data_IF_824693393687
#
_entry.id   IF_824693393687
#
_cell.length_a   1.000
_cell.length_b   1.000
_cell.length_c   1.000
_cell.angle_alpha   90.00
_cell.angle_beta   90.00
_cell.angle_gamma   90.00
#
_symmetry.space_group_name_H-M   'P 1'
#
loop_
_entity.id
_entity.type
_entity.pdbx_description
1 polymer ?
#
# COMPACT_ATOMS: atom_id res chain seq x y z
N UNK A 1 -1.22 10.72 -20.82
CA UNK A 1 -1.00 10.43 -19.32
C UNK A 1 -2.14 10.68 -18.30
N UNK A 2 -3.50 10.64 -18.01
CA UNK A 2 -4.21 10.92 -17.38
C UNK A 2 -4.47 10.25 -15.83
N UNK A 3 -4.24 11.21 -15.07
CA UNK A 3 -4.31 11.08 -13.99
C UNK A 3 -6.26 11.53 -13.57
N UNK A 4 -6.33 10.15 -12.59
CA UNK A 4 -7.49 10.06 -12.19
C UNK A 4 -7.90 10.78 -10.62
N UNK A 5 -8.53 12.00 -10.43
CA UNK A 5 -8.82 12.37 -9.14
C UNK A 5 -10.01 11.33 -8.16
N UNK A 6 -9.70 11.09 -7.02
CA UNK A 6 -9.83 10.92 -6.10
C UNK A 6 -9.79 11.65 -4.98
N UNK A 7 -10.72 12.58 -4.61
CA UNK A 7 -10.63 13.38 -3.20
C UNK A 7 -9.48 14.11 -3.00
N UNK A 8 -8.09 14.83 -3.59
CA UNK A 8 -7.53 15.75 -3.76
C UNK A 8 -5.64 15.19 -3.87
N UNK A 9 -6.08 13.69 -3.91
CA UNK A 9 -4.96 12.90 -3.82
C UNK A 9 -5.06 12.67 -5.91
N UNK A 10 -4.09 13.19 -6.13
CA UNK A 10 -3.31 12.91 -7.52
C UNK A 10 -2.81 11.34 -7.50
N UNK A 11 -3.77 10.63 -7.87
CA UNK A 11 -3.23 8.95 -8.82
C UNK A 11 -2.34 9.53 -9.68
N UNK A 12 -1.32 9.41 -9.43
CA UNK A 12 -0.04 9.65 -10.33
C UNK A 12 0.57 7.99 -10.67
N UNK A 13 0.68 8.15 -12.48
CA UNK A 13 1.40 6.35 -12.69
C UNK A 13 2.63 6.18 -12.07
N UNK A 14 2.80 5.96 -11.45
CA UNK A 14 4.15 5.71 -10.73
C UNK A 14 4.67 4.48 -10.89
N UNK A 15 6.20 4.27 -11.59
CA UNK A 15 6.77 2.88 -12.04
C UNK A 15 7.03 2.09 -10.42
N UNK A 16 7.61 1.41 -10.76
CA UNK A 16 8.63 0.40 -10.05
C UNK A 16 9.32 1.47 -9.22
N UNK A 17 10.31 2.68 -9.82
CA UNK A 17 11.02 3.61 -8.82
C UNK A 17 10.29 3.95 -7.47
N UNK A 18 8.92 4.08 -7.58
CA UNK A 18 8.23 5.08 -6.17
C UNK A 18 9.20 3.70 -5.14
N UNK A 19 8.87 2.31 -5.31
CA UNK A 19 9.39 1.05 -4.13
C UNK A 19 10.49 1.70 -3.55
N UNK A 20 11.47 1.83 -4.37
CA UNK A 20 13.06 2.50 -3.73
C UNK A 20 13.45 3.77 -3.46
N UNK A 21 12.17 4.53 -3.66
CA UNK A 21 12.08 6.24 -3.77
C UNK A 21 11.65 6.60 -2.35
N UNK A 22 10.15 6.11 -2.14
CA UNK A 22 9.59 6.79 -1.94
C UNK A 22 9.72 5.82 -0.34
N UNK A 23 9.32 6.64 1.01
CA UNK A 23 9.37 6.22 2.30
C UNK A 23 7.74 6.15 3.20
N UNK A 24 7.30 7.40 2.21
CA UNK A 24 6.16 7.75 2.92
C UNK A 24 5.14 7.34 1.81
N UNK A 25 3.91 6.83 2.02
CA UNK A 25 2.63 5.77 1.45
C UNK A 25 1.47 7.24 1.67
N UNK A 26 0.78 7.18 1.21
CA UNK A 26 -1.19 8.01 1.37
C UNK A 26 -2.06 6.36 1.21
N UNK A 27 -2.56 6.28 2.28
CA UNK A 27 -4.26 5.14 2.15
C UNK A 27 -5.00 5.97 1.26
N UNK A 28 -5.13 4.90 0.09
CA UNK A 28 -6.81 5.70 -1.03
C UNK A 28 -7.52 5.23 -0.60
N UNK A 29 -7.75 3.73 0.06
CA UNK A 29 -9.07 3.16 0.09
C UNK A 29 -9.66 3.49 1.52
N UNK A 30 -10.25 3.58 1.61
CA UNK A 30 -11.69 3.60 2.98
C UNK A 30 -11.27 2.09 4.23
N UNK A 31 -10.34 1.36 3.34
CA UNK A 31 -9.44 0.43 4.87
C UNK A 31 -8.25 0.02 3.88
N UNK A 32 -7.08 -0.07 4.38
CA UNK A 32 -6.58 -1.33 4.13
C UNK A 32 -6.15 -1.86 5.45
N UNK A 33 -5.81 -3.65 5.07
CA UNK A 33 -5.42 -4.67 6.34
C UNK A 33 -3.68 -4.40 6.41
N UNK A 34 -3.44 -4.76 7.86
CA UNK A 34 -2.26 -4.35 8.20
C UNK A 34 -2.03 -6.20 8.40
N UNK A 35 -1.14 -6.56 7.33
CA UNK A 35 -1.33 -7.98 7.66
C UNK A 35 0.36 -8.93 8.15
N UNK A 36 0.05 -10.15 8.87
CA UNK A 36 1.52 -10.47 9.64
C UNK A 36 2.35 -11.23 8.32
N UNK A 37 2.35 -11.02 7.10
CA UNK A 37 3.11 -12.08 5.99
C UNK A 37 2.56 -10.87 4.58
N UNK A 38 3.42 -11.38 3.79
CA UNK A 38 3.34 -10.64 2.13
C UNK A 38 2.79 -11.42 1.12
N UNK A 39 1.32 -11.85 1.74
CA UNK A 39 0.66 -13.08 1.23
C UNK A 39 -1.22 -12.40 0.89
N UNK A 40 -1.32 -12.49 -0.51
CA UNK A 40 -2.35 -12.16 -1.13
C UNK A 40 -3.73 -12.94 -0.66
N UNK A 41 -3.51 -14.32 -0.50
CA UNK A 41 -4.32 -15.51 0.48
C UNK A 41 -4.70 -14.90 1.58
N UNK A 42 -3.95 -14.20 2.26
CA UNK A 42 -4.60 -13.96 3.93
C UNK A 42 -6.07 -13.08 3.50
N UNK A 43 -6.74 -13.31 4.80
CA UNK A 43 -8.12 -12.64 5.59
C UNK A 43 -7.88 -11.64 6.15
N UNK A 44 -9.19 -10.88 6.55
CA UNK A 44 -9.66 -10.22 7.35
C UNK A 44 -9.42 -10.67 9.07
N UNK A 45 -9.37 -12.07 9.10
CA UNK A 45 -9.07 -12.38 10.12
C UNK A 45 -8.10 -12.52 10.54
N UNK A 46 -6.85 -12.38 9.58
CA UNK A 46 -5.12 -12.90 10.16
C UNK A 46 -4.94 -11.71 9.79
N UNK A 47 -5.44 -10.22 9.77
CA UNK A 47 -4.80 -9.08 10.16
C UNK A 47 -4.14 -8.63 11.67
N UNK A 48 -3.07 -7.70 11.48
CA UNK A 48 -2.33 -7.06 12.61
C UNK A 48 -3.28 -6.20 12.90
N UNK A 49 -4.02 -5.24 12.58
CA UNK A 49 -4.45 -3.99 12.44
C UNK A 49 -5.25 -3.61 11.00
N UNK A 50 -5.54 -1.70 10.72
CA UNK A 50 -6.11 -1.66 9.81
C UNK A 50 -5.76 -0.12 9.46
N UNK A 51 -5.43 0.60 8.20
CA UNK A 51 -5.34 2.27 8.28
C UNK A 51 -6.58 2.50 7.17
N UNK A 52 -7.22 3.97 7.78
CA UNK A 52 -7.86 4.34 7.07
C UNK A 52 -7.66 5.30 5.87
N UNK A 53 -8.40 5.82 4.77
CA UNK A 53 -7.78 6.95 3.72
C UNK A 53 -7.63 7.73 4.42
N UNK A 54 -6.25 8.52 3.51
CA UNK A 54 -5.80 9.70 3.93
C UNK A 54 -4.42 9.61 5.29
N UNK A 55 -4.50 8.29 5.69
CA UNK A 55 -3.20 7.89 6.39
C UNK A 55 -2.24 8.02 5.80
N UNK A 56 -0.73 8.73 6.45
CA UNK A 56 0.41 8.09 5.74
C UNK A 56 1.00 7.00 6.12
N UNK A 57 1.49 6.46 5.90
CA UNK A 57 1.99 5.07 6.41
C UNK A 57 4.06 5.18 5.85
N UNK A 58 4.86 5.29 6.86
CA UNK A 58 6.12 5.69 6.58
C UNK A 58 6.62 3.63 6.60
N UNK A 59 7.10 3.39 5.31
CA UNK A 59 8.02 1.97 4.74
C UNK A 59 8.74 1.90 3.97
N UNK A 60 9.41 0.38 3.89
CA UNK A 60 9.58 0.41 2.50
C UNK A 60 8.87 -0.51 1.39
N UNK A 61 8.59 0.45 0.18
CA UNK A 61 8.53 -0.23 -0.73
C UNK A 61 8.82 -1.65 -1.14
N UNK A 62 8.41 -2.83 -1.51
CA UNK A 62 9.00 -3.96 -1.98
C UNK A 62 7.93 -4.85 -3.07
N UNK A 63 8.76 -5.28 -4.24
CA UNK A 63 8.31 -6.50 -4.90
C UNK A 63 8.20 -7.80 -4.08
N UNK A 64 7.51 -8.36 -4.11
CA UNK A 64 7.71 -9.86 -3.61
C UNK A 64 6.53 -10.87 -4.49
N UNK A 65 7.01 -11.84 -5.20
CA UNK A 65 6.01 -12.42 -6.35
C UNK A 65 5.68 -11.88 -7.10
N UNK A 66 6.38 -11.18 -7.66
CA UNK A 66 5.33 -9.67 -8.68
C UNK A 66 4.33 -8.99 -7.98
N UNK A 67 4.07 -9.10 -7.00
CA UNK A 67 3.12 -8.25 -6.06
C UNK A 67 3.73 -7.48 -5.32
N UNK A 68 3.34 -5.96 -5.30
CA UNK A 68 4.08 -4.53 -4.60
C UNK A 68 3.21 -4.64 -3.29
N UNK A 69 4.20 -4.54 -2.07
CA UNK A 69 3.96 -4.37 -0.73
C UNK A 69 4.63 -3.11 -0.04
N UNK A 70 4.20 -2.34 0.82
CA UNK A 70 4.52 -1.85 1.97
C UNK A 70 4.64 -2.60 2.69
N UNK A 71 6.37 -2.81 3.35
CA UNK A 71 6.73 -2.99 4.68
C UNK A 71 6.69 -2.43 5.33
N UNK A 72 6.02 -2.01 6.66
CA UNK A 72 6.05 -0.77 7.74
C UNK A 72 6.16 -1.82 8.79
N UNK A 73 6.84 -1.14 10.15
CA UNK A 73 7.09 -1.64 11.34
C UNK A 73 5.47 -0.70 12.21
N UNK A 74 4.74 -1.47 13.13
CA UNK A 74 3.68 -1.06 13.90
C UNK A 74 4.00 -1.88 15.47
N UNK A 75 4.48 -1.09 16.35
CA UNK A 75 4.89 -1.60 17.63
C UNK A 75 5.75 -2.92 17.69
N UNK A 76 6.69 -2.43 17.36
CA UNK A 76 8.02 -3.44 16.90
C UNK A 76 7.46 -4.83 16.54
N UNK A 77 6.63 -4.93 15.65
CA UNK A 77 6.03 -5.98 14.98
C UNK A 77 6.08 -5.66 13.32
N UNK A 78 6.60 -6.44 12.59
CA UNK A 78 7.00 -6.20 11.12
C UNK A 78 5.37 -6.84 10.66
N UNK A 79 4.85 -5.70 10.10
CA UNK A 79 3.39 -5.73 8.66
C UNK A 79 4.04 -5.49 7.56
N UNK A 80 3.01 -5.88 7.09
CA UNK A 80 2.81 -5.99 5.33
C UNK A 80 1.73 -4.64 4.96
N UNK A 81 1.77 -4.46 3.90
CA UNK A 81 0.17 -3.63 3.43
C UNK A 81 0.08 -3.99 1.79
N UNK A 82 -0.66 -4.06 1.12
CA UNK A 82 -0.67 -4.03 -0.22
C UNK A 82 -1.03 -3.16 -0.96
N UNK A 83 -0.28 -2.96 -1.68
CA UNK A 83 0.45 -1.32 -2.09
C UNK A 83 -1.03 -1.38 -4.07
N UNK A 84 -1.02 -2.53 -4.31
CA UNK A 84 -1.84 -2.27 -5.71
C UNK A 84 -3.40 -3.85 -5.53
N UNK A 85 -4.19 -3.68 -5.69
CA UNK A 85 -5.17 -4.25 -5.33
C UNK A 85 -5.12 -5.38 -6.42
N UNK A 86 -4.36 -5.43 -7.61
CA UNK A 86 -4.34 -6.60 -8.84
C UNK A 86 -4.13 -7.85 -7.91
N UNK A 87 -3.21 -7.86 -6.75
CA UNK A 87 -3.24 -9.54 -6.11
C UNK A 87 -4.48 -9.69 -5.47
N UNK A 88 -5.50 -9.03 -5.18
CA UNK A 88 -6.68 -9.38 -5.00
C UNK A 88 -8.10 -9.34 -5.43
N UNK A 89 -7.58 -9.07 -6.94
CA UNK A 89 -8.77 -8.71 -8.13
C UNK A 89 -9.00 -7.55 -8.06
N UNK A 90 -8.68 -6.36 -7.77
CA UNK A 90 -9.35 -5.55 -7.74
C UNK A 90 -8.02 -4.47 -8.74
N UNK A 91 -8.98 -3.58 -9.74
CA UNK A 91 -7.83 -2.97 -10.27
C UNK A 91 -7.82 -1.34 -10.50
N UNK A 92 -7.17 -1.34 -8.91
CA UNK A 92 -6.91 -0.03 -8.77
C UNK A 92 -5.54 -0.41 -7.31
N UNK A 93 -4.92 1.18 -7.75
CA UNK A 93 -3.69 1.02 -5.87
C UNK A 93 -4.49 1.64 -4.50
N UNK A 94 -3.97 0.53 -3.75
CA UNK A 94 -4.39 1.45 -2.10
C UNK A 94 -3.76 1.92 -1.55
N UNK A 95 -2.46 2.31 -2.19
CA UNK A 95 -1.81 3.39 -1.62
C UNK A 95 -0.96 4.12 -2.85
N UNK A 96 -0.89 5.77 -2.77
CA UNK A 96 -0.35 6.21 -3.11
C UNK A 96 1.11 6.62 -2.73
N UNK A 97 2.25 6.68 -3.18
CA UNK A 97 3.60 7.37 -2.84
C UNK A 97 3.29 8.41 -2.91
N UNK A 98 4.21 9.43 -1.58
CA UNK A 98 4.41 10.56 -1.02
C UNK A 98 5.86 10.75 -1.53
N UNK A 99 6.30 11.73 -2.71
CA UNK A 99 7.72 11.75 -2.67
C UNK A 99 8.34 12.68 -1.93
N UNK A 100 9.44 12.66 -1.61
CA UNK A 100 9.62 13.38 -0.28
C UNK A 100 11.01 14.67 -0.84
#
# INVERSE_FOLDING_TARGET
>A
STALRVDGVQTTSWGDEALSKCKHWVVLEPLVYLMPKADPKQTAKDKLGQKGQGEILEGDGLRIEGIRWLRIRQDSVEAWVLIDGKAVGADRCFLEPVPG
#
